data_IF_172415756946
#
_entry.id   IF_172415756946
#
_cell.length_a   1.000
_cell.length_b   1.000
_cell.length_c   1.000
_cell.angle_alpha   90.00
_cell.angle_beta   90.00
_cell.angle_gamma   90.00
#
_symmetry.space_group_name_H-M   'P 1'
#
loop_
_entity.id
_entity.type
_entity.pdbx_description
1 polymer ?
#
# COMPACT_ATOMS: atom_id res chain seq x y z
N UNK A 1 4.75 -4.12 8.71
CA UNK A 1 4.03 -2.52 8.50
C UNK A 1 4.71 -1.56 9.27
N UNK A 2 5.21 -0.21 8.49
CA UNK A 2 5.21 1.01 9.57
C UNK A 2 4.28 1.90 9.19
N UNK A 3 4.36 2.86 10.27
CA UNK A 3 3.45 4.10 10.45
C UNK A 3 4.41 5.08 10.99
N UNK A 4 4.04 6.37 10.12
CA UNK A 4 4.87 7.25 11.09
C UNK A 4 4.11 8.53 11.97
N UNK A 5 2.67 8.10 12.12
CA UNK A 5 1.93 8.62 12.57
C UNK A 5 1.87 10.14 11.61
N UNK A 6 1.44 11.33 12.22
CA UNK A 6 1.19 13.02 11.91
C UNK A 6 2.39 13.20 12.12
N UNK A 7 3.13 13.97 11.08
CA UNK A 7 4.18 14.52 10.86
C UNK A 7 4.27 15.78 10.14
N UNK A 8 5.02 16.59 10.63
CA UNK A 8 5.09 18.34 9.85
C UNK A 8 6.80 18.18 9.26
N UNK A 9 6.33 18.27 7.86
CA UNK A 9 7.59 18.30 6.88
C UNK A 9 7.47 19.96 6.04
N UNK A 10 8.34 20.02 5.43
CA UNK A 10 8.74 21.62 4.84
C UNK A 10 7.60 22.21 3.82
N UNK A 11 6.79 21.00 3.23
CA UNK A 11 5.41 21.23 2.54
C UNK A 11 4.51 21.24 2.82
N UNK A 12 4.07 20.68 4.08
CA UNK A 12 2.89 20.57 4.70
C UNK A 12 2.91 19.59 5.52
N UNK A 13 1.46 18.98 6.15
CA UNK A 13 1.72 17.77 7.20
C UNK A 13 1.17 16.49 6.17
N UNK A 14 1.87 15.45 7.18
CA UNK A 14 1.70 14.18 6.57
C UNK A 14 1.52 12.61 7.51
N UNK A 15 0.67 11.52 7.05
CA UNK A 15 1.33 10.23 7.33
C UNK A 15 1.38 9.63 6.41
N UNK A 16 2.22 8.20 6.90
CA UNK A 16 2.55 7.47 6.13
C UNK A 16 2.39 6.33 6.72
N UNK A 17 1.64 5.00 6.01
CA UNK A 17 1.64 4.06 6.31
C UNK A 17 2.80 2.32 5.29
N UNK A 18 3.13 1.73 5.41
CA UNK A 18 4.53 1.33 4.85
C UNK A 18 4.50 -0.44 5.18
N UNK A 19 3.86 -1.32 4.14
CA UNK A 19 3.45 -3.03 3.86
C UNK A 19 5.30 -2.99 3.06
N UNK A 20 6.00 -3.62 4.11
CA UNK A 20 7.20 -4.61 3.34
C UNK A 20 7.43 -5.79 3.83
N UNK A 21 8.18 -6.33 2.66
CA UNK A 21 8.33 -7.99 3.42
C UNK A 21 10.03 -8.54 2.80
N UNK A 22 10.46 -9.59 2.72
CA UNK A 22 11.84 -9.78 2.29
C UNK A 22 12.04 -9.96 0.90
N UNK A 23 11.17 -10.76 0.81
CA UNK A 23 11.53 -11.13 -1.05
C UNK A 23 11.19 -9.24 -1.65
N UNK A 24 10.45 -8.60 -1.06
CA UNK A 24 9.84 -7.19 -2.14
C UNK A 24 11.45 -6.54 -1.90
N UNK A 25 12.29 -6.60 -0.32
CA UNK A 25 13.38 -5.43 0.05
C UNK A 25 14.45 -6.11 -0.67
N UNK A 26 14.52 -7.64 -1.08
CA UNK A 26 16.03 -8.49 -2.01
C UNK A 26 16.07 -7.47 -3.17
N UNK A 27 14.98 -7.37 -3.46
CA UNK A 27 14.53 -6.90 -4.78
C UNK A 27 14.60 -5.36 -5.14
N UNK A 28 14.88 -4.68 -4.28
CA UNK A 28 15.20 -3.15 -4.27
C UNK A 28 13.67 -2.69 -4.77
N UNK A 29 12.54 -2.81 -4.74
CA UNK A 29 11.24 -2.47 -5.36
C UNK A 29 10.75 -1.52 -4.11
N UNK A 30 10.14 -0.65 -4.03
CA UNK A 30 9.36 0.16 -3.02
C UNK A 30 8.14 -0.54 -2.58
N UNK A 31 8.05 -0.30 -1.00
CA UNK A 31 7.27 -0.86 -0.31
C UNK A 31 5.62 -0.51 -0.88
N UNK A 32 4.66 -1.53 -0.66
CA UNK A 32 3.19 -0.66 -0.79
C UNK A 32 2.82 0.08 0.25
N UNK A 33 3.16 1.62 -0.33
CA UNK A 33 2.65 2.86 0.71
C UNK A 33 1.20 2.95 0.55
N UNK A 34 0.34 4.04 1.57
CA UNK A 34 -0.50 4.93 1.66
C UNK A 34 0.02 6.13 2.65
N UNK A 35 0.17 7.50 1.72
CA UNK A 35 0.35 8.53 2.11
C UNK A 35 -0.38 9.72 2.16
N UNK A 36 -0.96 9.69 2.89
CA UNK A 36 -1.94 11.02 3.53
C UNK A 36 -0.97 12.29 3.38
N UNK A 37 -1.66 12.95 2.49
CA UNK A 37 -0.88 14.77 2.79
C UNK A 37 -1.77 15.46 2.47
N UNK A 38 -1.02 16.80 3.38
CA UNK A 38 -1.63 18.45 3.18
C UNK A 38 -0.66 19.43 2.49
N UNK A 39 -0.10 19.36 1.96
CA UNK A 39 0.64 20.49 1.60
C UNK A 39 0.29 21.58 1.59
N UNK A 40 1.23 22.98 1.79
CA UNK A 40 0.98 24.32 2.17
C UNK A 40 -0.06 24.81 0.86
N UNK A 41 0.32 24.77 -0.05
CA UNK A 41 -0.20 24.97 -1.93
C UNK A 41 -1.88 24.28 -2.01
N UNK A 42 -2.37 23.27 -1.15
CA UNK A 42 -3.35 22.17 -1.68
C UNK A 42 -4.72 22.87 -1.51
N UNK A 43 -5.63 22.83 -2.00
CA UNK A 43 -7.21 23.26 -1.49
C UNK A 43 -7.52 22.11 -0.36
N UNK A 44 -7.30 20.55 -0.70
CA UNK A 44 -7.45 19.90 -0.07
C UNK A 44 -6.50 18.90 0.51
N UNK A 45 -6.59 17.98 1.44
CA UNK A 45 -5.74 16.81 1.75
C UNK A 45 -5.78 15.96 0.09
N UNK A 46 -5.06 15.06 0.44
CA UNK A 46 -4.63 13.84 -0.88
C UNK A 46 -3.84 12.86 -0.04
N UNK A 47 -4.73 11.44 -0.83
CA UNK A 47 -3.82 9.99 -0.49
C UNK A 47 -3.26 9.51 -1.88
N UNK A 48 -2.16 9.16 -1.90
CA UNK A 48 -1.71 8.10 -2.28
C UNK A 48 -0.84 7.00 -2.41
N UNK A 49 -0.97 6.41 -3.33
CA UNK A 49 0.01 4.81 -3.44
C UNK A 49 1.60 5.02 -3.66
N UNK A 50 2.34 4.26 -3.68
CA UNK A 50 3.69 4.19 -4.06
C UNK A 50 4.30 4.21 -5.58
N UNK A 51 2.98 3.85 -6.37
CA UNK A 51 2.90 3.98 -7.96
C UNK A 51 1.70 4.18 -8.56
N UNK A 52 1.22 4.79 -7.77
CA UNK A 52 -0.58 5.39 -7.90
C UNK A 52 -0.29 6.69 -7.74
N UNK A 53 -1.35 7.77 -8.31
CA UNK A 53 -0.71 8.97 -8.06
C UNK A 53 -1.78 9.40 -7.19
N UNK A 54 -2.30 10.66 -7.13
CA UNK A 54 -3.19 11.50 -6.15
C UNK A 54 -4.58 11.27 -6.25
N UNK A 55 -4.84 11.14 -4.92
CA UNK A 55 -6.44 10.83 -5.11
C UNK A 55 -7.26 12.07 -3.83
N UNK A 56 -8.11 12.52 -3.86
CA UNK A 56 -8.86 13.59 -2.71
C UNK A 56 -9.10 12.97 -1.62
N UNK A 57 -8.76 13.34 -0.77
CA UNK A 57 -8.64 12.71 0.57
C UNK A 57 -9.60 13.95 1.52
N UNK A 58 -10.78 14.46 1.11
CA UNK A 58 -11.74 15.23 2.20
C UNK A 58 -12.69 14.51 3.00
N UNK A 59 -11.97 14.32 4.23
CA UNK A 59 -12.19 14.04 5.75
C UNK A 59 -12.33 14.63 6.61
N UNK A 60 -13.50 15.03 7.29
CA UNK A 60 -13.41 15.90 8.68
C UNK A 60 -14.28 14.84 9.44
N UNK A 61 -14.69 14.18 9.24
CA UNK A 61 -15.46 13.34 10.45
C UNK A 61 -14.66 11.51 10.52
N UNK A 62 -15.01 11.14 11.35
CA UNK A 62 -14.44 9.65 11.60
C UNK A 62 -15.41 8.84 11.22
N UNK A 63 -17.01 8.88 10.64
CA UNK A 63 -17.42 8.55 9.56
C UNK A 63 -17.14 8.44 8.11
N UNK A 64 -16.28 9.59 7.88
CA UNK A 64 -16.07 9.89 6.57
C UNK A 64 -14.39 8.79 6.54
N UNK A 65 -13.88 9.14 7.20
CA UNK A 65 -12.62 8.19 7.42
C UNK A 65 -12.73 6.71 7.26
N UNK A 66 -13.69 6.34 7.77
CA UNK A 66 -13.74 4.78 8.01
C UNK A 66 -15.03 4.24 6.78
N UNK A 67 -15.80 5.21 5.80
CA UNK A 67 -15.87 5.00 4.91
C UNK A 67 -15.05 5.44 3.26
N UNK A 68 -14.02 5.19 3.78
CA UNK A 68 -12.64 5.42 3.21
C UNK A 68 -11.99 4.27 2.88
N UNK A 69 -12.25 3.12 3.32
CA UNK A 69 -11.93 1.74 3.85
C UNK A 69 -10.97 1.33 2.13
N UNK A 70 -12.62 1.33 1.56
CA UNK A 70 -12.23 0.69 0.23
C UNK A 70 -11.40 1.53 -0.78
N UNK A 71 -11.18 2.68 -0.47
CA UNK A 71 -10.54 3.49 -1.28
C UNK A 71 -9.16 2.98 -1.12
N UNK A 72 -8.66 2.97 0.17
CA UNK A 72 -7.40 2.17 0.77
C UNK A 72 -7.13 1.13 0.21
N UNK A 73 -8.00 0.35 0.16
CA UNK A 73 -7.72 -0.90 -0.25
C UNK A 73 -7.53 -1.24 -2.24
N UNK A 74 -8.10 -0.51 -2.75
CA UNK A 74 -8.45 0.03 -4.00
C UNK A 74 -6.28 0.35 -4.51
N UNK A 75 -6.26 1.55 -3.93
CA UNK A 75 -4.56 1.88 -3.54
C UNK A 75 -3.55 0.98 -3.11
N UNK A 76 -3.75 0.36 -2.22
CA UNK A 76 -2.91 -0.81 -1.69
C UNK A 76 -2.92 -2.22 -2.78
N UNK A 77 -4.25 -2.15 -3.39
CA UNK A 77 -4.56 -3.58 -4.32
C UNK A 77 -3.48 -2.88 -5.85
N UNK A 78 -3.63 -1.71 -6.56
CA UNK A 78 -3.33 -0.99 -7.24
C UNK A 78 -1.34 -1.19 -7.53
N UNK A 79 -1.32 -0.99 -6.19
CA UNK A 79 0.49 -0.81 -5.70
C UNK A 79 0.69 -2.12 -5.57
N UNK A 80 -0.11 -3.35 -5.23
CA UNK A 80 0.72 -5.16 -5.09
C UNK A 80 0.61 -5.25 -6.65
N UNK A 81 -0.33 -4.69 -7.76
CA UNK A 81 -0.61 -5.22 -9.04
C UNK A 81 0.60 -4.59 -9.60
N UNK A 82 1.20 -3.64 -9.71
CA UNK A 82 2.21 -2.74 -10.01
C UNK A 82 3.49 -3.20 -9.86
N UNK A 83 3.85 -3.83 -8.68
CA UNK A 83 4.75 -4.08 -7.89
C UNK A 83 5.35 -5.47 -8.87
N UNK A 84 4.38 -6.25 -8.63
CA UNK A 84 4.56 -7.83 -9.29
C UNK A 84 4.78 -7.56 -10.91
N UNK A 85 4.18 -6.40 -11.27
CA UNK A 85 4.78 -6.04 -12.97
C UNK A 85 6.62 -5.29 -12.88
N UNK A 86 6.96 -4.64 -11.83
CA UNK A 86 8.18 -4.71 -11.71
C UNK A 86 9.08 -5.65 -11.52
N UNK A 87 8.82 -7.02 -11.02
CA UNK A 87 9.39 -8.10 -11.25
C UNK A 87 8.72 -9.61 -11.72
N UNK A 88 8.30 -10.49 -11.07
CA UNK A 88 6.81 -10.88 -10.98
C UNK A 88 6.12 -11.53 -10.19
N UNK A 89 5.29 -12.59 -10.02
CA UNK A 89 4.26 -12.95 -8.66
C UNK A 89 5.20 -13.30 -7.31
N UNK A 90 6.30 -14.13 -7.52
CA UNK A 90 7.37 -14.76 -6.56
C UNK A 90 7.00 -13.77 -5.27
N UNK A 91 7.27 -12.10 -5.67
CA UNK A 91 7.52 -11.30 -4.38
C UNK A 91 6.72 -11.31 -3.39
N UNK A 92 4.94 -11.81 -3.84
CA UNK A 92 4.31 -11.93 -2.79
C UNK A 92 4.10 -13.09 -2.41
N UNK A 93 4.35 -13.22 -0.67
CA UNK A 93 4.59 -14.07 -0.37
C UNK A 93 3.90 -15.18 -0.41
N UNK A 94 2.07 -14.78 -0.18
CA UNK A 94 1.26 -15.67 -0.46
C UNK A 94 0.96 -16.35 -1.99
N UNK A 95 2.06 -16.30 -3.30
CA UNK A 95 2.03 -17.48 -4.13
C UNK A 95 3.02 -18.40 -4.12
N UNK A 96 3.88 -18.29 -3.13
CA UNK A 96 5.18 -19.29 -2.77
C UNK A 96 4.82 -20.10 -1.64
N UNK A 97 3.81 -19.76 -0.31
CA UNK A 97 3.24 -20.31 0.15
C UNK A 97 2.42 -21.68 -0.23
N UNK A 98 1.94 -21.97 -1.32
CA UNK A 98 0.99 -22.86 -1.69
C UNK A 98 1.92 -23.93 -2.65
N UNK A 99 3.11 -23.66 -2.51
CA UNK A 99 3.93 -24.54 -3.93
C UNK A 99 4.40 -25.64 -3.09
N UNK A 100 3.81 -25.72 -1.57
CA UNK A 100 4.33 -27.11 -0.38
C UNK A 100 3.97 -28.05 0.17
N UNK A 101 2.23 -27.65 -0.31
CA UNK A 101 1.51 -28.41 0.90
C UNK A 101 0.52 -28.81 0.38
N UNK A 102 0.90 -29.94 -0.86
CA UNK A 102 -0.92 -29.90 -2.08
C UNK A 102 -0.26 -31.38 -3.32
N UNK A 103 0.34 -31.96 -2.92
CA UNK A 103 0.68 -33.23 -3.44
C UNK A 103 0.91 -34.33 -2.54
N UNK A 104 0.39 -34.81 -1.70
CA UNK A 104 -0.10 -36.44 -1.53
C UNK A 104 -1.24 -37.19 -2.05
N UNK A 105 -0.63 -38.06 -2.76
CA UNK A 105 -1.44 -38.85 -3.70
C UNK A 105 -2.89 -38.92 -3.70
N UNK A 106 -3.70 -38.79 -4.76
CA UNK A 106 -4.46 -40.12 -5.03
C UNK A 106 -4.30 -40.73 -6.04
N UNK A 107 -4.42 -42.23 -5.30
CA UNK A 107 -4.31 -43.71 -5.39
C UNK A 107 -5.86 -43.76 -5.67
N UNK A 108 -5.34 -44.82 -6.99
CA UNK A 108 -7.34 -45.18 -7.67
C UNK A 108 -8.11 -46.19 -6.83
#
# INVERSE_FOLDING_TARGET
MTATGVQRGTDGVFAAWRLSWAEQRETGIQPITLLAHYGAGFHHPHVRGATVGEWPLNVFTDEQAAAEVPTLRAIVTADLHNLVLQRDFRIVPATMAGAGSGLSEVEA
#
